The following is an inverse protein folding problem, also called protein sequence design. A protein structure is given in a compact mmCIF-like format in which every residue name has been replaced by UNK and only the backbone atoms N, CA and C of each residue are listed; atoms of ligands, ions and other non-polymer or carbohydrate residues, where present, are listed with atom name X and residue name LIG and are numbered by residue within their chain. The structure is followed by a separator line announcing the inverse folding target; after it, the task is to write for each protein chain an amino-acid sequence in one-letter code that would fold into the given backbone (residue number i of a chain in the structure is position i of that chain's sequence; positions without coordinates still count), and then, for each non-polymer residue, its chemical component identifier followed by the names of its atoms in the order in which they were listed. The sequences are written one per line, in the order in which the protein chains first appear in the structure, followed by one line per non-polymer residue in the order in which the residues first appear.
data_IF_616457007032
#
_entry.id   IF_616457007032
#
_cell.length_a   1.000
_cell.length_b   1.000
_cell.length_c   1.000
_cell.angle_alpha   90.00
_cell.angle_beta   90.00
_cell.angle_gamma   90.00
#
_symmetry.space_group_name_H-M   'P 1'
#
loop_
_entity.id
_entity.type
_entity.pdbx_description
1 polymer ?
#
# COMPACT_ATOMS: atom_id res chain seq x y z
N UNK A 1 8.22 29.10 -0.66
CA UNK A 1 8.09 28.25 0.48
C UNK A 1 6.39 29.44 1.20
N UNK A 2 5.41 29.28 0.74
CA UNK A 2 4.75 30.07 1.45
C UNK A 2 3.17 29.63 1.31
N UNK A 3 3.08 28.01 1.59
CA UNK A 3 1.72 27.31 1.78
C UNK A 3 2.01 26.92 2.83
N UNK A 4 1.90 27.28 3.94
CA UNK A 4 2.00 25.95 5.33
C UNK A 4 0.75 24.91 5.03
N UNK A 5 1.11 24.15 5.43
CA UNK A 5 0.30 22.90 5.13
C UNK A 5 -0.81 22.76 5.86
N UNK A 6 -2.13 22.41 5.79
CA UNK A 6 -3.16 22.66 6.39
C UNK A 6 -3.38 21.40 6.37
N UNK A 7 -4.60 20.89 7.84
CA UNK A 7 -4.57 19.09 8.10
C UNK A 7 -6.02 19.39 8.35
N UNK A 8 -7.11 18.70 7.73
CA UNK A 8 -8.52 18.07 8.14
C UNK A 8 -8.27 18.37 9.67
N UNK A 9 -9.64 18.38 10.51
CA UNK A 9 -9.40 17.75 12.13
C UNK A 9 -11.23 18.03 12.02
N UNK A 10 -11.65 16.87 13.03
CA UNK A 10 -12.76 17.12 13.54
C UNK A 10 -12.86 17.04 14.95
N UNK A 11 -13.83 17.84 15.33
CA UNK A 11 -14.29 18.31 16.50
C UNK A 11 -15.91 17.92 17.21
N UNK A 12 -15.67 17.52 17.96
CA UNK A 12 -17.32 17.56 18.64
C UNK A 12 -17.76 18.52 19.25
N UNK A 13 -19.06 19.15 18.85
CA UNK A 13 -19.81 20.01 19.34
C UNK A 13 -20.43 19.42 20.60
N UNK A 14 -19.49 19.49 21.92
CA UNK A 14 -20.48 19.36 23.23
C UNK A 14 -21.03 20.48 23.92
N UNK A 15 -22.19 20.75 23.68
CA UNK A 15 -22.78 22.11 24.08
C UNK A 15 -23.11 21.62 26.12
N UNK A 16 -21.86 22.11 26.44
CA UNK A 16 -22.50 22.57 28.09
C UNK A 16 -23.63 23.69 27.54
N UNK A 17 -24.64 22.97 28.14
CA UNK A 17 -25.84 23.74 28.21
C UNK A 17 -25.69 25.23 29.04
N UNK A 18 -26.05 26.21 28.36
CA UNK A 18 -26.58 27.24 28.63
C UNK A 18 -26.51 28.29 27.41
N UNK A 19 -27.69 28.58 26.47
CA UNK A 19 -27.97 29.81 26.23
C UNK A 19 -29.22 30.16 25.75
N UNK A 20 -29.93 31.20 26.21
CA UNK A 20 -31.35 31.37 26.33
C UNK A 20 -32.02 30.86 25.11
N UNK A 21 -33.40 30.83 25.34
CA UNK A 21 -34.04 31.04 24.13
C UNK A 21 -34.60 32.43 23.78
N UNK A 22 -34.40 32.61 22.73
CA UNK A 22 -35.16 33.75 22.08
C UNK A 22 -35.43 33.81 20.78
N UNK A 23 -36.75 33.84 20.07
CA UNK A 23 -37.38 32.98 18.75
C UNK A 23 -36.74 33.75 17.63
N UNK A 24 -36.67 33.26 16.68
CA UNK A 24 -36.92 33.88 15.12
C UNK A 24 -37.46 32.30 14.42
N UNK A 25 -38.43 32.78 13.76
CA UNK A 25 -39.65 31.89 13.30
C UNK A 25 -39.26 31.60 11.52
N UNK A 26 -39.54 29.64 11.53
CA UNK A 26 -39.99 29.67 10.14
C UNK A 26 -38.78 29.72 8.98
N UNK A 27 -38.84 28.77 8.27
CA UNK A 27 -39.42 28.53 6.88
C UNK A 27 -38.93 26.81 6.24
N UNK A 28 -39.90 25.85 6.01
CA UNK A 28 -39.97 24.45 5.91
C UNK A 28 -38.60 24.31 4.38
N UNK A 29 -37.81 22.88 4.78
CA UNK A 29 -38.07 22.34 3.56
C UNK A 29 -37.71 20.95 4.32
N UNK A 30 -38.90 19.62 4.17
CA UNK A 30 -38.99 18.21 3.72
C UNK A 30 -37.95 17.39 4.34
N UNK A 31 -38.49 16.64 5.38
CA UNK A 31 -38.22 15.44 5.96
C UNK A 31 -37.84 14.63 5.39
N UNK A 32 -36.09 14.01 5.43
CA UNK A 32 -35.77 12.76 5.12
C UNK A 32 -35.67 11.97 6.60
N UNK A 33 -36.06 11.41 7.03
CA UNK A 33 -36.32 10.79 8.17
C UNK A 33 -34.87 9.69 8.65
N UNK A 34 -34.40 9.87 9.80
CA UNK A 34 -33.61 9.13 10.02
C UNK A 34 -32.04 9.35 10.38
N UNK A 35 -31.32 10.91 10.73
CA UNK A 35 -30.36 10.96 11.84
C UNK A 35 -30.57 11.54 12.84
N UNK A 36 -30.72 10.30 13.55
CA UNK A 36 -30.53 10.43 15.31
C UNK A 36 -29.28 11.40 15.38
N UNK A 37 -29.52 12.72 15.70
CA UNK A 37 -28.31 13.87 16.28
C UNK A 37 -27.62 13.08 17.26
N UNK A 38 -26.55 12.19 16.98
CA UNK A 38 -25.63 12.16 17.84
C UNK A 38 -24.36 13.55 18.05
N UNK A 39 -24.23 14.30 18.57
CA UNK A 39 -23.65 15.54 18.74
C UNK A 39 -22.70 16.10 17.65
N UNK A 40 -23.03 16.99 16.36
CA UNK A 40 -22.99 16.98 14.90
C UNK A 40 -21.48 17.60 15.29
N UNK A 41 -20.39 16.36 14.67
CA UNK A 41 -18.95 16.52 14.56
C UNK A 41 -18.65 17.00 12.79
N UNK A 42 -17.98 18.48 13.55
CA UNK A 42 -17.65 19.23 12.32
C UNK A 42 -16.44 19.33 12.13
N UNK A 43 -16.24 18.74 10.31
CA UNK A 43 -15.22 19.20 9.70
C UNK A 43 -14.50 20.37 9.75
N UNK A 44 -13.12 20.92 9.86
CA UNK A 44 -12.35 22.26 9.89
C UNK A 44 -11.17 21.80 9.39
N UNK A 45 -10.53 22.65 8.47
CA UNK A 45 -8.75 22.97 7.80
C UNK A 45 -8.10 23.49 9.16
N UNK A 46 -7.59 22.50 9.86
CA UNK A 46 -6.48 23.65 10.53
C UNK A 46 -5.39 23.87 10.38
N UNK A 47 -4.64 24.96 10.37
CA UNK A 47 -3.52 25.46 10.24
C UNK A 47 -2.58 25.36 11.30
N UNK A 48 -1.31 25.86 11.14
CA UNK A 48 0.06 24.90 11.98
C UNK A 48 -0.26 25.32 13.59
N UNK A 49 -0.24 24.64 14.57
CA UNK A 49 -1.52 23.86 15.77
C UNK A 49 0.28 25.01 16.25
N UNK A 50 -0.07 25.65 17.35
CA UNK A 50 0.38 26.50 18.45
C UNK A 50 0.92 25.37 19.46
N UNK A 51 -0.08 24.43 20.06
CA UNK A 51 0.16 23.62 20.98
C UNK A 51 1.00 22.05 20.14
N UNK A 52 1.78 21.68 21.34
CA UNK A 52 2.58 20.57 20.83
C UNK A 52 1.74 19.15 21.17
N UNK A 53 0.99 19.01 21.56
CA UNK A 53 0.03 17.49 21.60
C UNK A 53 -0.74 17.48 20.38
N UNK A 54 -0.84 18.83 19.70
CA UNK A 54 -1.55 18.87 18.18
C UNK A 54 -0.40 18.65 17.55
N UNK A 55 0.71 19.12 17.21
CA UNK A 55 1.80 19.28 16.53
C UNK A 55 2.55 17.31 16.19
N UNK A 56 2.20 16.58 17.30
CA UNK A 56 2.13 15.29 17.74
C UNK A 56 1.54 14.51 17.05
N UNK A 57 -0.33 14.84 16.83
CA UNK A 57 -1.11 14.34 16.62
C UNK A 57 -0.27 14.69 15.12
N UNK A 58 -0.02 15.59 14.37
CA UNK A 58 0.14 15.75 13.10
C UNK A 58 0.96 14.78 12.69
N UNK A 59 2.74 15.06 13.36
CA UNK A 59 3.80 13.92 13.19
C UNK A 59 2.74 12.20 13.19
N UNK A 60 2.13 11.92 14.01
CA UNK A 60 1.94 10.62 14.03
C UNK A 60 0.78 10.11 12.66
N UNK A 61 -0.17 11.47 12.29
CA UNK A 61 -0.84 11.25 11.08
C UNK A 61 0.19 11.13 9.87
N UNK A 62 1.22 12.13 10.01
CA UNK A 62 2.18 11.78 8.71
C UNK A 62 3.08 10.27 8.48
N UNK A 63 3.71 9.86 9.69
CA UNK A 63 4.13 8.67 9.74
C UNK A 63 3.14 7.06 9.65
N UNK A 64 1.78 6.85 9.76
CA UNK A 64 0.80 6.24 9.52
C UNK A 64 0.31 6.51 7.62
N UNK A 65 0.03 7.77 7.37
CA UNK A 65 -0.74 8.19 6.20
C UNK A 65 -0.03 8.86 4.79
N UNK A 66 0.32 7.54 3.83
CA UNK A 66 1.09 7.81 2.96
C UNK A 66 0.93 8.62 2.05
N UNK A 67 -0.08 8.84 1.87
CA UNK A 67 -1.47 9.19 0.96
C UNK A 67 -2.22 10.51 1.31
N UNK A 68 -1.89 11.25 2.51
CA UNK A 68 -2.64 12.50 2.91
C UNK A 68 -4.20 12.48 2.84
N UNK A 69 -4.69 12.31 2.98
CA UNK A 69 -6.22 12.47 2.80
C UNK A 69 -6.87 13.25 3.62
N UNK A 70 -6.28 13.44 4.68
CA UNK A 70 -7.03 14.47 5.76
C UNK A 70 -5.73 15.84 5.39
N UNK A 71 -4.97 16.03 4.31
CA UNK A 71 -3.97 17.00 4.03
C UNK A 71 -4.65 17.80 2.85
N UNK A 72 -3.87 19.02 2.91
CA UNK A 72 -3.99 19.55 1.31
C UNK A 72 -3.17 19.55 0.28
N UNK A 73 -2.09 18.70 1.14
CA UNK A 73 -1.26 17.96 -0.58
C UNK A 73 -1.66 16.83 -0.77
N UNK A 74 -2.39 16.23 -0.27
CA UNK A 74 -3.60 14.63 -0.88
C UNK A 74 -3.43 14.31 -2.14
N UNK A 75 -2.68 13.10 -2.40
CA UNK A 75 -2.59 12.22 -3.58
C UNK A 75 -3.52 12.29 -4.45
N UNK A 76 -3.38 13.09 -5.78
CA UNK A 76 -4.45 13.56 -6.98
C UNK A 76 -5.11 11.68 -7.02
N UNK A 77 -4.76 11.07 -7.00
CA UNK A 77 -5.34 9.20 -7.10
C UNK A 77 -5.90 9.30 -6.35
N UNK A 78 -6.69 9.60 -5.32
CA UNK A 78 -7.16 9.03 -4.04
C UNK A 78 -8.65 10.06 -4.73
N UNK A 79 -9.81 9.16 -4.35
CA UNK A 79 -11.25 9.38 -5.06
C UNK A 79 -11.62 10.46 -3.97
N UNK A 80 -12.16 11.79 -4.24
CA UNK A 80 -12.79 13.05 -3.67
C UNK A 80 -12.85 13.23 -2.28
N UNK A 81 -13.17 13.92 -1.12
CA UNK A 81 -13.97 14.20 -0.09
C UNK A 81 -15.28 14.13 -0.34
N UNK A 82 -15.60 13.38 1.08
CA UNK A 82 -17.05 12.72 1.03
C UNK A 82 -18.05 14.04 1.37
N UNK A 83 -19.36 13.50 0.47
CA UNK A 83 -20.73 14.71 0.84
C UNK A 83 -20.61 15.86 2.05
N UNK A 84 -20.69 14.74 2.83
CA UNK A 84 -20.80 15.55 4.16
C UNK A 84 -19.43 15.94 4.87
N UNK A 85 -18.50 15.50 4.41
CA UNK A 85 -17.23 16.69 4.68
C UNK A 85 -16.93 17.84 4.03
N UNK A 86 -17.30 17.65 2.46
CA UNK A 86 -17.27 19.00 1.91
C UNK A 86 -18.61 20.21 2.24
N UNK A 87 -19.46 19.35 2.58
CA UNK A 87 -20.26 20.55 3.78
C UNK A 87 -20.07 21.08 4.82
N UNK A 88 -19.63 20.55 5.71
CA UNK A 88 -18.70 21.06 6.64
C UNK A 88 -17.58 22.15 6.57
N UNK A 89 -17.24 21.94 5.35
CA UNK A 89 -15.70 22.86 4.76
C UNK A 89 -16.28 23.87 3.95
N UNK A 90 -17.46 24.25 3.58
CA UNK A 90 -17.87 25.03 2.35
C UNK A 90 -18.06 24.51 0.81
N UNK A 91 -17.19 23.53 0.66
CA UNK A 91 -16.87 23.35 -0.39
C UNK A 91 -17.91 22.66 -1.57
N UNK A 92 -17.64 23.12 -2.51
CA UNK A 92 -19.01 22.45 -3.70
C UNK A 92 -18.46 20.68 -3.96
N UNK A 93 -20.51 20.05 -3.66
CA UNK A 93 -20.12 18.96 -3.67
C UNK A 93 -20.48 18.53 -5.51
N UNK A 94 -19.55 17.55 -5.63
CA UNK A 94 -19.92 17.39 -7.14
C UNK A 94 -20.03 15.87 -7.57
N UNK A 95 -20.19 15.62 -8.51
CA UNK A 95 -20.04 14.01 -9.39
C UNK A 95 -18.78 13.20 -8.49
N UNK A 96 -17.85 13.90 -8.69
CA UNK A 96 -16.76 12.86 -7.94
C UNK A 96 -16.98 12.34 -6.65
N UNK A 97 -16.94 13.21 -5.48
CA UNK A 97 -17.25 13.41 -4.38
C UNK A 97 -18.18 12.38 -4.30
N UNK A 98 -19.89 12.11 -4.75
CA UNK A 98 -20.80 11.68 -4.76
C UNK A 98 -20.62 10.04 -4.96
N UNK A 99 -19.81 9.46 -6.03
CA UNK A 99 -19.25 8.88 -6.66
C UNK A 99 -18.21 7.49 -6.06
N UNK A 100 -17.19 8.32 -5.02
CA UNK A 100 -16.69 7.90 -3.79
C UNK A 100 -15.48 7.19 -5.08
N UNK A 101 -15.22 7.08 -5.80
CA UNK A 101 -14.01 6.32 -6.90
C UNK A 101 -13.22 7.25 -7.40
N UNK A 102 -11.79 7.20 -7.89
CA UNK A 102 -10.65 7.64 -8.28
C UNK A 102 -10.62 6.80 -10.23
N UNK A 103 -10.26 8.06 -10.91
CA UNK A 103 -9.89 7.33 -12.15
C UNK A 103 -9.22 6.29 -12.15
N UNK A 104 -8.26 5.75 -11.04
CA UNK A 104 -7.53 4.57 -11.04
C UNK A 104 -8.23 3.49 -10.53
N UNK A 105 -9.20 3.76 -9.90
CA UNK A 105 -10.40 2.59 -9.28
C UNK A 105 -10.03 2.10 -8.15
N UNK A 106 -9.33 3.03 -7.21
CA UNK A 106 -9.11 3.53 -5.74
C UNK A 106 -10.81 3.80 -5.32
N UNK A 107 -11.07 2.61 -4.48
CA UNK A 107 -12.34 3.63 -3.85
C UNK A 107 -12.39 4.29 -2.06
N UNK A 108 -13.33 5.01 -1.48
CA UNK A 108 -13.73 5.48 -0.50
C UNK A 108 -14.62 4.60 -0.31
N UNK A 109 -14.45 4.84 1.66
CA UNK A 109 -15.79 3.99 2.44
C UNK A 109 -16.22 4.86 3.12
N UNK A 110 -17.56 5.39 2.94
CA UNK A 110 -18.36 6.40 3.61
C UNK A 110 -18.94 5.84 5.09
N UNK A 111 -18.79 4.50 5.11
CA UNK A 111 -19.47 4.29 6.60
C UNK A 111 -18.62 3.13 7.15
N UNK A 112 -18.70 2.69 8.50
CA UNK A 112 -18.26 1.35 9.25
C UNK A 112 -18.90 0.27 8.31
N UNK A 113 -20.19 -0.09 8.31
CA UNK A 113 -20.11 -0.79 7.65
C UNK A 113 -19.67 -1.21 6.17
N UNK A 114 -19.89 -0.20 5.07
CA UNK A 114 -19.17 -0.22 4.04
C UNK A 114 -17.54 -0.56 3.86
N UNK A 115 -16.86 -0.34 5.29
CA UNK A 115 -15.53 -0.37 5.20
C UNK A 115 -15.53 -2.30 5.57
N UNK A 116 -16.41 -2.59 6.59
CA UNK A 116 -16.07 -3.61 7.19
C UNK A 116 -16.41 -4.96 6.40
N UNK A 117 -17.87 -4.72 5.61
CA UNK A 117 -17.66 -5.44 4.40
C UNK A 117 -16.67 -5.55 3.32
N UNK A 118 -15.93 -4.48 3.22
CA UNK A 118 -14.95 -4.63 2.12
C UNK A 118 -13.58 -5.37 2.52
N UNK A 119 -13.57 -5.36 4.03
CA UNK A 119 -11.81 -5.46 3.98
C UNK A 119 -11.85 -7.33 5.04
N UNK A 120 -13.27 -7.41 5.74
CA UNK A 120 -13.37 -8.99 6.62
C UNK A 120 -13.20 -10.09 5.13
N UNK A 121 -13.98 -10.13 4.00
CA UNK A 121 -13.63 -11.12 3.50
C UNK A 121 -12.02 -11.25 3.08
N UNK A 122 -11.15 -9.82 2.78
CA UNK A 122 -10.06 -9.64 2.41
C UNK A 122 -8.94 -10.59 3.57
N UNK A 123 -9.47 -10.20 4.44
CA UNK A 123 -8.76 -10.57 6.09
C UNK A 123 -8.89 -12.01 6.30
N UNK A 124 -9.83 -12.51 5.94
CA UNK A 124 -10.13 -14.10 6.41
C UNK A 124 -9.46 -15.19 5.51
N UNK A 125 -9.86 -14.75 3.92
CA UNK A 125 -9.49 -15.21 2.79
C UNK A 125 -7.75 -14.97 2.79
N UNK A 126 -7.42 -13.88 2.78
CA UNK A 126 -6.14 -13.23 2.60
C UNK A 126 -5.07 -14.35 3.52
N UNK A 127 -5.54 -14.40 5.23
CA UNK A 127 -5.10 -14.89 6.07
C UNK A 127 -4.75 -16.36 5.85
N UNK A 128 -6.14 -17.40 5.52
CA UNK A 128 -6.22 -18.73 4.64
C UNK A 128 -5.01 -18.87 3.90
N UNK A 129 -5.21 -17.82 2.86
CA UNK A 129 -4.28 -17.78 1.98
C UNK A 129 -2.80 -17.50 1.71
N UNK A 130 -2.43 -16.83 2.88
CA UNK A 130 -0.90 -16.47 3.30
C UNK A 130 -0.61 -17.32 4.46
N UNK A 131 -1.25 -18.33 4.99
CA UNK A 131 -1.26 -19.89 5.83
C UNK A 131 -0.75 -20.78 4.85
N UNK A 132 -1.31 -21.12 4.13
CA UNK A 132 -1.46 -22.22 2.75
C UNK A 132 0.40 -21.99 2.24
N UNK A 133 0.26 -20.98 1.83
CA UNK A 133 1.31 -20.24 0.56
C UNK A 133 2.83 -20.44 1.33
N UNK A 134 2.68 -20.01 2.64
CA UNK A 134 3.87 -20.17 4.21
C UNK A 134 4.02 -21.74 3.72
N UNK A 135 3.03 -22.75 3.69
CA UNK A 135 3.47 -23.97 3.82
C UNK A 135 3.70 -24.86 2.56
N UNK A 136 3.60 -24.13 1.38
CA UNK A 136 4.36 -24.44 0.65
C UNK A 136 5.48 -23.93 0.61
N UNK A 137 5.99 -22.89 0.71
CA UNK A 137 7.05 -22.19 0.17
C UNK A 137 8.26 -23.04 1.37
N UNK A 138 8.27 -22.82 2.56
CA UNK A 138 8.51 -23.53 3.29
C UNK A 138 9.35 -24.88 3.20
N UNK A 139 8.22 -25.68 2.04
CA UNK A 139 9.23 -27.11 2.05
C UNK A 139 9.97 -26.60 0.52
N UNK A 140 10.26 -26.07 -0.21
CA UNK A 140 10.97 -25.54 -1.00
C UNK A 140 12.37 -25.08 -0.39
N UNK A 141 13.78 -25.78 -0.68
CA UNK A 141 15.01 -25.14 -0.17
C UNK A 141 15.04 -24.11 -0.77
N UNK A 142 14.50 -23.27 -1.98
CA UNK A 142 14.67 -21.61 -2.32
C UNK A 142 14.49 -20.82 -1.44
N UNK A 143 13.03 -20.71 -0.74
CA UNK A 143 12.27 -19.89 -0.13
C UNK A 143 13.43 -20.00 1.51
N UNK A 144 13.88 -21.20 2.19
CA UNK A 144 14.64 -21.04 2.81
C UNK A 144 16.18 -19.71 3.02
N UNK A 145 17.11 -21.11 1.79
CA UNK A 145 18.17 -20.09 1.76
C UNK A 145 18.41 -19.31 0.50
N UNK A 146 17.70 -19.04 -0.29
CA UNK A 146 17.81 -18.34 -1.53
C UNK A 146 17.58 -19.71 -2.71
N UNK A 147 19.09 -19.00 -3.80
CA UNK A 147 19.54 -20.14 -4.94
C UNK A 147 20.16 -20.56 -4.36
N UNK A 148 20.37 -22.11 -4.22
CA UNK A 148 21.22 -23.69 -3.60
C UNK A 148 21.19 -24.69 -4.68
N UNK A 149 21.76 -25.23 -4.35
CA UNK A 149 21.92 -26.91 -5.06
C UNK A 149 21.46 -28.00 -4.00
N UNK A 150 20.28 -27.55 -2.53
CA UNK A 150 19.80 -28.84 -1.85
C UNK A 150 18.79 -29.54 -2.99
N UNK A 151 19.15 -30.63 -2.58
CA UNK A 151 18.03 -31.71 -3.04
C UNK A 151 16.51 -31.19 -2.99
N UNK A 152 15.63 -31.07 -4.25
CA UNK A 152 14.43 -30.34 -4.10
C UNK A 152 13.34 -31.55 -3.58
N UNK A 153 12.37 -31.18 -3.19
CA UNK A 153 11.08 -32.27 -2.80
C UNK A 153 10.86 -33.33 -4.51
N UNK A 154 10.51 -34.35 -4.29
CA UNK A 154 9.76 -35.36 -5.83
C UNK A 154 9.06 -34.40 -6.67
N UNK A 155 7.96 -33.51 -5.86
CA UNK A 155 7.05 -32.80 -6.56
C UNK A 155 7.69 -31.60 -7.41
N UNK A 156 8.69 -31.28 -6.90
CA UNK A 156 9.19 -29.97 -7.90
C UNK A 156 10.48 -30.27 -8.42
N UNK A 157 11.48 -31.19 -8.55
CA UNK A 157 12.32 -31.94 -9.29
C UNK A 157 11.70 -32.89 -10.35
N UNK A 158 10.37 -32.87 -10.56
CA UNK A 158 9.87 -33.64 -11.94
C UNK A 158 9.14 -32.11 -12.71
N UNK A 159 9.90 -30.70 -12.28
CA UNK A 159 9.42 -29.59 -12.96
C UNK A 159 10.64 -29.18 -13.88
N UNK A 160 10.17 -28.71 -15.10
CA UNK A 160 11.19 -28.18 -16.07
C UNK A 160 11.90 -26.98 -15.19
N UNK A 161 13.08 -26.67 -15.77
CA UNK A 161 13.82 -25.18 -14.75
C UNK A 161 13.09 -24.16 -15.38
N UNK A 162 11.95 -24.16 -16.39
CA UNK A 162 11.64 -22.47 -16.74
C UNK A 162 9.82 -22.81 -15.40
N UNK A 163 9.76 -23.77 -15.29
CA UNK A 163 8.53 -23.90 -14.57
C UNK A 163 8.46 -24.00 -13.49
N UNK A 164 9.66 -23.94 -13.19
CA UNK A 164 10.08 -24.48 -11.44
C UNK A 164 10.44 -22.65 -11.13
N UNK A 165 10.62 -21.88 -12.01
CA UNK A 165 11.21 -20.46 -11.93
C UNK A 165 9.39 -19.91 -12.01
N UNK A 166 8.73 -20.21 -13.22
CA UNK A 166 7.51 -19.20 -12.94
C UNK A 166 6.78 -19.60 -11.38
N UNK A 167 6.84 -20.64 -11.08
CA UNK A 167 5.95 -21.26 -9.97
C UNK A 167 6.71 -20.62 -9.01
N UNK A 168 8.43 -20.81 -8.44
CA UNK A 168 8.84 -20.06 -7.40
C UNK A 168 8.64 -18.71 -7.62
N UNK A 169 8.41 -18.18 -8.72
CA UNK A 169 8.19 -16.18 -9.05
C UNK A 169 7.03 -16.12 -8.73
N UNK A 170 6.08 -16.42 -8.83
CA UNK A 170 4.05 -17.11 -8.62
C UNK A 170 4.01 -17.30 -7.39
N UNK A 171 4.28 -18.25 -6.81
CA UNK A 171 4.75 -18.12 -5.34
C UNK A 171 5.00 -16.81 -4.29
N UNK A 172 6.36 -16.33 -4.54
CA UNK A 172 6.64 -14.93 -3.77
C UNK A 172 5.76 -13.70 -4.58
N UNK A 173 5.33 -13.51 -5.50
CA UNK A 173 4.64 -12.47 -5.89
C UNK A 173 3.39 -12.33 -4.74
N UNK A 174 2.60 -13.30 -4.89
CA UNK A 174 1.30 -14.14 -4.13
C UNK A 174 1.77 -13.85 -2.52
N UNK A 175 2.92 -13.98 -2.35
CA UNK A 175 3.34 -14.26 -0.84
C UNK A 175 3.20 -12.68 -0.08
N UNK A 176 4.07 -11.51 -0.83
CA UNK A 176 4.38 -10.35 -0.59
C UNK A 176 3.23 -9.66 -0.77
N UNK A 177 2.50 -9.76 -1.90
CA UNK A 177 1.33 -9.06 -2.21
C UNK A 177 0.19 -9.15 -1.28
N UNK A 178 -0.20 -10.76 -0.70
CA UNK A 178 -1.26 -10.99 0.39
C UNK A 178 -0.57 -10.29 1.29
N UNK A 179 0.81 -10.72 1.95
CA UNK A 179 1.38 -10.27 3.47
C UNK A 179 1.00 -8.53 3.49
N UNK A 180 1.25 -8.07 2.55
CA UNK A 180 1.28 -6.65 2.23
C UNK A 180 -0.67 -6.13 2.35
N UNK A 181 -1.32 -6.66 1.44
CA UNK A 181 -2.55 -6.32 1.85
C UNK A 181 -3.36 -6.55 3.41
N UNK A 182 -2.44 -7.77 3.79
CA UNK A 182 -3.17 -7.78 5.57
C UNK A 182 -2.45 -6.84 6.58
N UNK A 183 -1.27 -6.78 5.93
CA UNK A 183 -0.54 -5.62 6.78
C UNK A 183 -1.53 -4.17 6.96
N UNK A 184 -1.35 -3.45 5.54
CA UNK A 184 -2.32 -1.96 5.71
C UNK A 184 -3.92 -2.38 5.79
N UNK A 185 -4.54 -3.58 5.70
CA UNK A 185 -5.84 -3.89 6.35
C UNK A 185 -5.73 -3.63 7.69
N UNK A 186 -4.59 -4.22 8.87
CA UNK A 186 -4.74 -3.93 9.72
C UNK A 186 -5.07 -2.88 10.51
N UNK A 187 -4.47 -1.65 10.17
CA UNK A 187 -4.35 0.12 10.16
C UNK A 187 -6.44 0.38 10.30
N UNK A 188 -6.84 0.13 9.61
CA UNK A 188 -8.26 0.57 9.12
C UNK A 188 -9.13 -0.39 10.11
N UNK A 189 -8.58 -1.67 10.66
CA UNK A 189 -8.96 -2.92 11.63
C UNK A 189 -9.00 -1.76 12.68
N UNK A 190 -7.68 -1.77 12.93
CA UNK A 190 -7.05 -1.43 14.30
C UNK A 190 -7.79 0.24 14.83
N UNK A 191 -7.68 1.13 13.87
CA UNK A 191 -8.29 2.34 13.96
C UNK A 191 -9.63 2.63 13.93
N UNK A 192 -9.98 2.15 13.03
CA UNK A 192 -11.85 2.70 12.77
C UNK A 192 -12.86 1.43 13.29
N UNK A 193 -11.97 -0.11 14.21
CA UNK A 193 -12.83 -0.69 14.71
C UNK A 193 -12.68 -1.06 16.42
N UNK A 194 -11.24 -0.57 16.75
CA UNK A 194 -11.18 -0.89 17.90
C UNK A 194 -10.82 -0.31 18.72
N UNK A 195 -9.99 1.25 18.44
CA UNK A 195 -9.57 2.60 18.74
C UNK A 195 -10.45 3.45 19.09
N UNK A 196 -11.45 3.73 17.66
CA UNK A 196 -12.56 4.58 17.21
C UNK A 196 -11.84 6.19 17.72
N UNK A 197 -12.80 7.01 17.20
CA UNK A 197 -12.03 8.76 16.94
C UNK A 197 -11.85 9.20 18.53
N UNK A 198 -12.15 8.56 19.66
CA UNK A 198 -11.84 8.80 20.82
C UNK A 198 -10.24 9.09 20.79
N UNK A 199 -9.67 7.90 20.32
CA UNK A 199 -7.81 7.67 20.65
C UNK A 199 -7.65 8.44 19.58
N UNK A 200 -7.79 8.17 18.37
CA UNK A 200 -6.78 8.26 17.00
C UNK A 200 -7.87 9.53 16.09
N UNK A 201 -8.87 9.94 16.60
CA UNK A 201 -9.35 11.55 15.95
C UNK A 201 -9.71 11.13 14.83
N UNK A 202 -9.38 11.82 13.54
CA UNK A 202 -9.88 11.91 12.40
C UNK A 202 -9.57 10.66 12.22
N UNK A 203 -8.60 9.46 11.94
CA UNK A 203 -7.88 8.47 11.23
C UNK A 203 -8.39 7.35 11.87
N UNK A 204 -9.81 7.56 12.77
CA UNK A 204 -10.85 6.50 12.90
C UNK A 204 -12.15 6.59 12.26
N UNK A 205 -11.85 7.89 10.93
CA UNK A 205 -13.01 7.97 9.79
C UNK A 205 -12.43 6.49 8.68
N UNK A 206 -13.99 6.45 8.18
CA UNK A 206 -13.84 5.43 7.59
C UNK A 206 -13.19 5.83 5.82
N UNK A 207 -13.53 6.62 5.96
CA UNK A 207 -13.23 7.14 4.08
C UNK A 207 -11.90 7.61 3.82
N UNK A 208 -11.15 7.91 5.48
CA UNK A 208 -9.63 7.79 5.73
C UNK A 208 -8.57 6.81 4.47
N UNK A 209 -9.77 6.00 4.73
CA UNK A 209 -9.18 4.59 4.18
C UNK A 209 -9.75 3.90 2.53
N UNK A 210 -9.06 3.71 2.15
CA UNK A 210 -9.29 3.32 0.50
C UNK A 210 -8.70 1.79 0.54
N UNK A 211 -8.77 1.64 -0.84
CA UNK A 211 -8.46 0.51 -1.07
C UNK A 211 -6.18 0.38 -1.59
N UNK A 212 -6.12 -0.41 -1.13
CA UNK A 212 -4.53 -0.35 -1.30
C UNK A 212 -4.19 -0.58 -2.50
N UNK A 213 -4.42 -1.59 -3.83
CA UNK A 213 -4.29 -1.79 -5.23
C UNK A 213 -4.95 -1.02 -6.08
N UNK A 214 -4.83 -0.33 -6.70
CA UNK A 214 -5.54 0.08 -8.03
C UNK A 214 -5.86 -1.16 -8.81
N UNK A 215 -6.96 -0.69 -9.69
CA UNK A 215 -7.39 -1.40 -10.46
C UNK A 215 -6.14 -2.42 -11.52
N UNK A 216 -6.68 -3.82 -12.25
CA UNK A 216 -6.07 -4.14 -13.01
C UNK A 216 -6.19 -4.14 -14.30
N UNK A 217 -7.25 -2.65 -15.08
CA UNK A 217 -7.13 -2.37 -16.24
C UNK A 217 -5.93 -1.80 -16.91
N UNK A 218 -5.36 -1.07 -16.07
CA UNK A 218 -4.35 -0.14 -16.63
C UNK A 218 -2.82 -0.79 -17.17
N UNK A 219 -2.85 -2.25 -16.20
CA UNK A 219 -2.29 -3.56 -16.97
C UNK A 219 -2.35 -3.39 -18.27
N UNK A 220 -3.53 -3.87 -18.68
CA UNK A 220 -4.30 -4.56 -20.17
C UNK A 220 -3.96 -3.66 -20.60
N UNK A 221 -3.97 -1.95 -20.25
CA UNK A 221 -4.00 -0.76 -21.11
C UNK A 221 -2.76 0.01 -21.82
N UNK A 222 -1.92 -0.82 -20.50
CA UNK A 222 -0.57 0.35 -20.56
C UNK A 222 0.81 -0.31 -20.11
N UNK A 223 0.85 -1.87 -20.02
CA UNK A 223 1.52 -3.14 -19.54
C UNK A 223 2.05 -2.44 -18.63
N UNK A 224 3.60 -2.45 -18.57
CA UNK A 224 4.79 -2.33 -17.36
C UNK A 224 4.28 -0.95 -17.11
N UNK A 225 4.02 0.44 -17.75
CA UNK A 225 4.06 1.67 -16.96
C UNK A 225 2.72 1.63 -16.59
N UNK A 226 1.56 0.91 -17.03
CA UNK A 226 0.24 0.68 -16.13
C UNK A 226 0.17 0.05 -14.59
N UNK A 227 1.13 -0.90 -14.53
CA UNK A 227 1.33 -2.14 -13.70
C UNK A 227 2.29 -0.86 -12.42
N UNK A 228 3.25 -0.27 -12.58
CA UNK A 228 3.99 0.41 -12.12
C UNK A 228 3.17 1.68 -11.19
N UNK A 229 2.42 2.45 -12.28
CA UNK A 229 1.78 3.85 -12.02
C UNK A 229 0.32 3.64 -12.02
N UNK A 230 -0.47 2.56 -12.11
CA UNK A 230 -1.78 2.26 -11.59
C UNK A 230 -2.40 0.93 -10.80
N UNK A 231 -1.26 -0.23 -10.90
CA UNK A 231 -1.85 -1.17 -10.12
C UNK A 231 -0.81 -1.38 -8.42
N UNK A 232 0.72 -1.29 -8.57
CA UNK A 232 1.14 -1.20 -7.69
C UNK A 232 2.06 -0.21 -6.74
N UNK A 233 2.13 -0.58 -5.61
CA UNK A 233 2.52 0.45 -4.53
C UNK A 233 1.53 1.68 -4.45
N UNK A 234 0.56 2.33 -4.77
CA UNK A 234 -0.30 3.51 -5.14
C UNK A 234 0.22 3.77 -3.53
N UNK A 235 0.34 3.79 -2.43
CA UNK A 235 0.49 4.05 -1.12
C UNK A 235 1.63 4.90 -1.25
N UNK A 236 3.16 4.75 -1.77
CA UNK A 236 4.51 5.74 -1.68
C UNK A 236 4.73 6.28 -2.80
N UNK A 237 3.73 5.98 -3.89
CA UNK A 237 3.40 6.79 -4.98
C UNK A 237 4.11 8.70 -4.71
N UNK A 238 3.71 9.30 -4.04
CA UNK A 238 3.89 10.44 -3.60
C UNK A 238 5.27 10.79 -3.05
N UNK A 239 6.05 10.23 -2.34
CA UNK A 239 7.87 9.52 -1.74
C UNK A 239 8.28 9.41 -2.75
N UNK A 240 7.96 8.55 -4.20
CA UNK A 240 9.02 8.35 -5.65
C UNK A 240 8.40 9.54 -6.37
N UNK A 241 7.06 10.37 -6.45
CA UNK A 241 7.23 11.37 -7.24
C UNK A 241 7.45 12.71 -6.61
N UNK A 242 7.44 13.01 -5.77
CA UNK A 242 8.25 14.13 -4.96
C UNK A 242 9.64 14.81 -5.23
N UNK A 243 10.55 14.26 -5.49
CA UNK A 243 12.10 14.96 -6.15
C UNK A 243 11.41 15.51 -7.48
N UNK A 244 11.24 14.72 -8.48
CA UNK A 244 10.77 15.20 -9.99
C UNK A 244 9.63 16.22 -9.54
N UNK A 245 8.67 16.69 -9.11
CA UNK A 245 7.53 17.58 -9.14
C UNK A 245 8.41 18.94 -8.42
N UNK A 246 9.33 18.72 -7.60
CA UNK A 246 10.27 19.49 -7.18
C UNK A 246 10.88 19.85 -8.30
N UNK A 247 11.58 19.30 -9.12
CA UNK A 247 12.31 20.08 -10.18
C UNK A 247 12.00 20.61 -11.19
N UNK A 248 10.44 20.28 -10.97
CA UNK A 248 9.60 21.09 -12.11
C UNK A 248 8.85 22.40 -11.50
N UNK A 249 8.85 22.51 -10.35
CA UNK A 249 8.36 23.73 -9.94
C UNK A 249 9.96 24.48 -9.35
N UNK A 250 10.89 24.00 -9.41
CA UNK A 250 12.13 24.91 -9.69
C UNK A 250 12.75 25.28 -11.10
N UNK A 251 11.66 25.05 -12.18
CA UNK A 251 11.86 25.59 -13.52
C UNK A 251 12.75 24.76 -13.77
N UNK A 252 13.16 23.74 -13.33
CA UNK A 252 15.02 22.94 -14.17
C UNK A 252 14.26 21.52 -15.27
N UNK A 253 12.81 21.02 -14.76
CA UNK A 253 12.40 20.30 -15.47
C UNK A 253 10.91 20.96 -16.57
N UNK A 254 10.89 20.85 -17.63
CA UNK A 254 9.66 21.29 -18.26
C UNK A 254 8.20 20.98 -17.62
N UNK A 255 6.87 20.85 -17.73
CA UNK A 255 5.55 20.43 -17.72
C UNK A 255 5.79 19.06 -17.32
N UNK A 256 4.97 18.75 -16.14
CA UNK A 256 4.94 17.08 -16.12
C UNK A 256 4.43 16.34 -17.77
N UNK A 257 3.68 16.88 -18.49
CA UNK A 257 3.27 16.17 -19.60
C UNK A 257 4.39 15.90 -20.77
N UNK A 258 5.53 16.60 -20.88
CA UNK A 258 6.79 16.42 -21.18
C UNK A 258 7.26 15.13 -21.56
N UNK A 259 7.72 14.55 -22.30
CA UNK A 259 8.60 13.11 -22.63
C UNK A 259 9.67 13.54 -21.97
N UNK A 260 10.79 14.37 -22.19
CA UNK A 260 11.95 14.49 -20.91
C UNK A 260 11.13 14.14 -19.31
N UNK A 261 10.27 14.92 -18.56
CA UNK A 261 9.92 15.14 -17.41
C UNK A 261 9.23 13.35 -17.52
N UNK A 262 8.63 12.66 -18.06
CA UNK A 262 7.96 11.65 -17.50
C UNK A 262 9.68 10.47 -17.49
N UNK A 263 10.44 10.90 -18.33
CA UNK A 263 11.67 9.80 -18.37
C UNK A 263 12.57 10.14 -17.18
N UNK A 264 12.64 11.28 -16.70
CA UNK A 264 12.99 11.72 -15.83
C UNK A 264 12.60 11.40 -14.11
N UNK A 265 10.94 11.20 -14.45
CA UNK A 265 10.20 10.49 -13.48
C UNK A 265 10.35 9.33 -13.19
N UNK A 266 10.32 8.69 -14.19
CA UNK A 266 10.58 6.75 -13.95
C UNK A 266 11.77 6.42 -13.71
N UNK A 267 12.96 7.31 -14.15
CA UNK A 267 14.10 7.00 -13.41
C UNK A 267 14.37 7.35 -12.41
N UNK A 268 13.68 8.60 -11.88
CA UNK A 268 14.13 8.96 -10.49
C UNK A 268 13.44 7.86 -9.47
N UNK A 269 12.20 7.51 -9.90
CA UNK A 269 10.92 6.75 -8.73
C UNK A 269 11.91 5.38 -8.61
N UNK A 270 12.03 4.79 -10.17
CA UNK A 270 12.84 3.52 -9.57
C UNK A 270 14.01 3.51 -8.94
N UNK A 271 15.09 4.51 -9.54
CA UNK A 271 15.87 4.59 -8.43
C UNK A 271 16.00 4.93 -7.05
N UNK A 272 15.28 5.57 -6.24
CA UNK A 272 14.62 5.78 -5.36
C UNK A 272 13.64 4.34 -5.04
N UNK A 273 13.18 3.84 -5.11
CA UNK A 273 12.74 2.30 -4.93
C UNK A 273 14.07 1.49 -4.51
N UNK A 274 14.88 1.28 -5.80
CA UNK A 274 16.06 0.64 -5.86
C UNK A 274 17.39 0.55 -4.56
N UNK A 275 17.30 2.19 -4.38
CA UNK A 275 17.61 2.74 -2.79
C UNK A 275 17.56 2.24 -1.62
N UNK A 276 15.91 2.15 -1.70
CA UNK A 276 15.40 1.91 -0.39
C UNK A 276 15.58 -0.04 0.01
N UNK A 277 15.20 -0.91 -1.23
CA UNK A 277 15.02 -2.19 -0.84
C UNK A 277 17.20 -2.65 -1.11
N UNK A 278 17.97 -1.47 -1.51
CA UNK A 278 19.36 -1.73 -1.37
C UNK A 278 19.55 -1.83 0.34
N UNK A 279 19.15 -0.97 0.48
CA UNK A 279 19.70 -0.52 1.82
C UNK A 279 19.20 -2.00 3.36
N UNK A 280 17.70 -2.04 2.92
CA UNK A 280 16.98 -3.45 3.32
C UNK A 280 17.64 -4.44 3.41
N UNK A 281 17.72 -4.62 2.19
CA UNK A 281 19.28 -5.96 1.75
C UNK A 281 20.72 -6.02 2.27
N UNK A 282 21.15 -4.68 2.39
CA UNK A 282 22.37 -4.40 2.99
C UNK A 282 22.20 -4.78 4.70
N UNK A 283 21.44 -4.08 5.12
CA UNK A 283 21.49 -4.19 6.70
C UNK A 283 20.70 -5.68 6.95
N UNK A 284 20.43 -6.47 6.15
CA UNK A 284 20.47 -7.86 6.75
C UNK A 284 21.37 -8.88 7.52
N UNK A 285 20.71 -9.47 8.45
CA UNK A 285 22.24 -10.54 8.84
C UNK A 285 22.61 -11.31 7.91
N UNK A 286 21.94 -12.06 7.10
CA UNK A 286 23.00 -13.30 6.31
C UNK A 286 23.28 -12.31 5.35
N UNK A 287 24.28 -12.72 4.36
CA UNK A 287 25.08 -12.21 2.76
C UNK A 287 23.49 -12.37 1.77
N UNK A 288 23.64 -10.75 1.26
CA UNK A 288 22.79 -10.81 0.24
C UNK A 288 23.35 -10.17 -0.51
N UNK A 289 22.83 -9.60 -1.85
CA UNK A 289 23.51 -9.14 -3.01
C UNK A 289 22.52 -7.35 -2.95
N UNK A 290 22.86 -7.03 -2.34
CA UNK A 290 22.11 -5.92 -2.39
C UNK A 290 22.03 -4.50 -3.70
N UNK A 291 23.09 -4.71 -4.64
CA UNK A 291 23.18 -3.88 -5.82
C UNK A 291 22.25 -4.44 -7.18
N UNK A 292 21.31 -6.03 -6.70
CA UNK A 292 21.26 -6.63 -7.75
C UNK A 292 19.33 -5.80 -7.17
N UNK A 293 18.82 -5.16 -5.96
CA UNK A 293 17.71 -4.43 -5.80
C UNK A 293 17.82 -3.24 -6.62
N UNK A 294 19.19 -2.89 -6.75
CA UNK A 294 19.27 -1.06 -7.72
C UNK A 294 18.80 -1.71 -9.02
N UNK A 295 19.62 -2.81 -9.76
CA UNK A 295 19.50 -3.46 -10.62
C UNK A 295 17.95 -3.73 -11.18
N UNK A 296 17.32 -4.35 -10.51
CA UNK A 296 15.66 -4.95 -9.97
C UNK A 296 15.14 -3.82 -10.97
N UNK A 297 15.26 -2.85 -9.84
CA UNK A 297 14.44 -1.67 -10.37
C UNK A 297 14.90 -0.88 -11.61
N UNK A 298 15.76 -0.58 -11.35
CA UNK A 298 16.16 0.41 -13.00
C UNK A 298 16.03 -0.73 -14.04
N UNK A 299 15.85 -1.82 -13.88
CA UNK A 299 14.90 -2.90 -15.20
C UNK A 299 13.86 -1.96 -15.37
N UNK A 300 13.22 -2.12 -14.68
CA UNK A 300 11.59 -1.34 -14.40
C UNK A 300 11.59 -0.16 -15.34
N UNK A 301 12.51 0.57 -14.83
CA UNK A 301 12.47 1.69 -15.55
C UNK A 301 12.90 1.92 -17.07
N UNK A 302 14.01 0.94 -17.58
CA UNK A 302 14.18 0.44 -18.50
C UNK A 302 12.98 -0.33 -19.64
N UNK A 303 12.27 -0.96 -18.92
CA UNK A 303 11.40 -1.87 -19.54
C UNK A 303 10.00 -0.82 -19.65
N UNK A 304 9.85 -0.09 -19.00
CA UNK A 304 8.70 1.03 -19.26
C UNK A 304 9.09 2.07 -20.41
N UNK A 305 10.53 2.75 -20.18
CA UNK A 305 10.91 3.26 -21.45
C UNK A 305 10.86 2.50 -22.63
N UNK A 306 11.53 1.68 -22.52
CA UNK A 306 10.75 0.41 -24.07
C UNK A 306 9.96 0.49 -24.44
N UNK A 307 9.37 0.07 -24.10
CA UNK A 307 7.60 -0.70 -24.23
C UNK A 307 6.94 0.43 -24.86
N UNK A 308 7.63 1.80 -24.19
CA UNK A 308 6.68 2.98 -24.60
C UNK A 308 7.54 3.39 -25.90
N UNK A 309 8.31 3.50 -26.07
CA UNK A 309 8.94 3.81 -27.79
C UNK A 309 9.11 2.87 -28.14
N UNK A 310 8.55 1.12 -28.35
CA UNK A 310 8.35 0.38 -29.33
C UNK A 310 6.94 0.66 -29.86
N UNK A 311 5.83 1.05 -28.56
CA UNK A 311 4.42 1.47 -28.92
C UNK A 311 4.38 2.57 -29.41
N UNK A 312 5.81 3.91 -29.68
CA UNK A 312 5.15 4.66 -30.41
C UNK A 312 5.80 4.19 -31.74
N UNK A 313 7.36 3.70 -31.58
CA UNK A 313 7.69 3.59 -33.19
C UNK A 313 6.51 2.73 -34.04
N UNK A 314 5.74 1.51 -33.73
CA UNK A 314 4.71 0.63 -34.05
C UNK A 314 3.65 1.56 -34.29
N UNK A 315 3.20 2.72 -33.72
CA UNK A 315 2.10 2.80 -33.13
C UNK A 315 0.86 2.47 -34.62
N UNK A 316 1.16 3.29 -36.06
CA UNK A 316 0.77 2.76 -36.85
C UNK A 316 -0.21 1.30 -37.34
N UNK A 317 0.79 0.37 -36.79
CA UNK A 317 0.44 -1.06 -36.86
C UNK A 317 0.06 -1.15 -35.76
N UNK A 318 0.23 -1.23 -34.95
CA UNK A 318 -0.57 -1.20 -33.65
C UNK A 318 -2.06 -0.98 -33.17
N UNK A 319 -2.61 0.45 -33.89
CA UNK A 319 -3.28 0.76 -33.64
C UNK A 319 -4.46 0.30 -34.66
N UNK A 320 -3.77 -0.44 -35.57
CA UNK A 320 -5.06 -1.55 -36.38
C UNK A 320 -5.22 -3.09 -35.50
N UNK A 321 -4.71 -3.34 -34.52
CA UNK A 321 -4.55 -4.25 -33.86
C UNK A 321 -6.26 -4.40 -32.67
N UNK A 322 -7.19 -5.72 -32.86
CA UNK A 322 -8.15 -5.51 -31.97
C UNK A 322 -7.91 -5.09 -30.56
N UNK A 323 -8.44 -4.70 -29.65
CA UNK A 323 -8.37 -3.92 -28.39
C UNK A 323 -8.17 -5.25 -27.78
N UNK A 324 -8.46 -6.58 -27.73
CA UNK A 324 -8.24 -8.00 -27.16
C UNK A 324 -7.07 -8.03 -27.08
N UNK A 325 -6.07 -7.78 -28.08
CA UNK A 325 -4.72 -8.69 -29.13
C UNK A 325 -3.67 -7.44 -28.18
N UNK A 326 -4.28 -6.46 -28.50
CA UNK A 326 -3.59 -5.21 -28.02
C UNK A 326 -3.46 -5.35 -26.59
N UNK A 327 -4.25 -5.54 -25.47
CA UNK A 327 -4.10 -5.84 -24.50
C UNK A 327 -3.61 -7.13 -23.78
N UNK A 328 -3.86 -7.92 -24.15
CA UNK A 328 -3.32 -9.15 -24.38
C UNK A 328 -1.49 -8.90 -24.50
N UNK A 329 -1.43 -8.62 -25.59
CA UNK A 329 0.01 -8.00 -26.21
C UNK A 329 1.14 -7.13 -24.53
N UNK A 330 -0.04 -6.29 -24.24
CA UNK A 330 0.34 -5.75 -23.08
C UNK A 330 0.73 -6.40 -21.80
N UNK A 331 -0.59 -7.33 -21.64
CA UNK A 331 -0.27 -7.93 -20.68
C UNK A 331 1.20 -9.30 -20.86
N UNK A 332 1.52 -10.00 -21.58
CA UNK A 332 1.83 -10.40 -21.74
C UNK A 332 3.28 -9.94 -22.27
N UNK A 333 3.68 -8.96 -22.70
CA UNK A 333 5.33 -8.12 -22.53
C UNK A 333 5.50 -7.85 -20.82
N UNK A 334 4.20 -7.42 -20.06
CA UNK A 334 4.55 -7.13 -18.60
C UNK A 334 4.90 -8.66 -17.77
N UNK A 335 4.55 -9.54 -18.02
CA UNK A 335 4.31 -10.74 -17.40
C UNK A 335 5.93 -11.20 -17.82
N UNK A 336 5.94 -11.50 -18.97
CA UNK A 336 7.61 -11.62 -19.57
C UNK A 336 8.88 -11.17 -19.14
N UNK A 337 8.71 -9.21 -18.96
CA UNK A 337 9.29 -8.62 -18.52
C UNK A 337 9.83 -9.13 -16.96
N UNK A 338 8.67 -9.34 -15.92
CA UNK A 338 8.73 -9.37 -15.02
C UNK A 338 9.36 -10.74 -14.50
N UNK A 339 8.47 -11.86 -15.41
CA UNK A 339 9.58 -12.95 -14.85
C UNK A 339 11.29 -12.89 -15.26
N UNK A 340 11.36 -12.31 -16.27
CA UNK A 340 13.21 -12.62 -16.52
C UNK A 340 13.86 -11.42 -15.54
N UNK A 341 12.97 -9.79 -14.96
CA UNK A 341 14.06 -9.34 -14.21
C UNK A 341 13.90 -10.39 -12.49
N UNK A 342 12.48 -10.35 -12.30
CA UNK A 342 12.52 -10.62 -10.67
C UNK A 342 13.61 -11.54 -10.23
N UNK A 343 14.35 -12.04 -10.37
CA UNK A 343 15.03 -13.04 -9.98
C UNK A 343 16.00 -11.84 -8.53
N UNK A 344 16.49 -11.08 -9.91
CA UNK A 344 17.51 -10.07 -9.23
C UNK A 344 16.39 -9.72 -7.39
N UNK A 345 15.19 -9.46 -7.50
CA UNK A 345 15.28 -8.95 -6.29
C UNK A 345 14.50 -10.45 -5.29
N UNK A 346 14.09 -11.68 -5.97
CA UNK A 346 13.68 -12.65 -5.16
C UNK A 346 14.19 -13.14 -4.48
N UNK A 347 15.86 -13.37 -5.72
CA UNK A 347 16.48 -14.16 -4.58
C UNK A 347 17.74 -13.58 -3.43
N UNK A 348 17.10 -12.29 -3.38
CA UNK A 348 17.49 -11.56 -2.39
C UNK A 348 16.45 -11.58 -1.53
N UNK A 349 15.17 -11.38 -1.48
CA UNK A 349 13.93 -11.89 -0.52
C UNK A 349 14.66 -13.44 0.22
N UNK A 350 14.82 -14.21 -0.54
CA UNK A 350 14.94 -15.39 -0.27
C UNK A 350 16.66 -15.81 0.50
N UNK A 351 17.54 -14.88 0.19
CA UNK A 351 19.03 -14.82 0.94
C UNK A 351 18.71 -14.08 2.25
N UNK A 352 17.86 -13.16 2.60
CA UNK A 352 17.69 -11.80 3.37
C UNK A 352 16.70 -12.85 4.22
N UNK A 353 16.01 -14.34 3.94
CA UNK A 353 14.81 -14.75 4.90
C UNK A 353 13.68 -13.95 4.94
N UNK A 354 12.81 -12.95 4.34
CA UNK A 354 12.37 -12.45 4.18
C UNK A 354 10.80 -13.64 4.17
N UNK A 355 11.17 -14.50 3.41
CA UNK A 355 10.28 -15.91 3.36
C UNK A 355 10.18 -16.42 4.60
N UNK A 356 11.42 -16.72 5.45
CA UNK A 356 11.07 -17.09 6.70
C UNK A 356 10.25 -16.50 7.89
N UNK A 357 10.28 -14.86 7.92
CA UNK A 357 9.28 -14.25 9.04
C UNK A 357 7.79 -15.00 8.60
N UNK A 358 7.79 -14.28 9.91
CA UNK A 358 6.35 -15.73 10.35
C UNK A 358 4.99 -14.17 10.30
N UNK A 359 4.36 -13.63 9.06
CA UNK A 359 3.64 -13.16 10.05
C UNK A 359 1.91 -13.30 10.62
N UNK A 360 1.78 -14.58 10.64
CA UNK A 360 0.46 -15.12 11.22
C UNK A 360 1.01 -15.69 12.26
N UNK A 361 0.35 -15.39 13.59
CA UNK A 361 0.28 -15.95 15.24
C UNK A 361 -0.21 -17.54 15.06
N UNK A 362 -1.06 -18.30 13.90
CA UNK A 362 -1.65 -19.81 14.11
C UNK A 362 -2.09 -20.17 12.69
N UNK A 363 -1.33 -21.13 12.33
CA UNK A 363 -1.70 -21.79 11.23
C UNK A 363 -2.52 -22.97 11.14
N UNK A 364 -4.04 -23.14 10.39
CA UNK A 364 -4.82 -23.62 10.30
C UNK A 364 -3.49 -24.70 9.79
N UNK A 365 -3.08 -24.99 8.63
CA UNK A 365 -2.31 -26.17 7.85
C UNK A 365 -1.37 -26.54 8.59
N UNK A 366 -0.25 -25.78 9.65
CA UNK A 366 0.56 -26.78 10.22
C UNK A 366 -0.22 -27.55 11.36
N UNK A 367 -1.44 -26.95 11.77
CA UNK A 367 -1.51 -27.74 12.70
C UNK A 367 -2.92 -29.11 12.02
N UNK A 368 -3.14 -28.72 11.14
CA UNK A 368 -3.92 -29.78 10.54
C UNK A 368 -2.69 -31.04 9.69
N UNK A 369 -1.49 -30.65 9.93
CA UNK A 369 -0.23 -31.51 9.60
C UNK A 369 0.38 -31.15 7.80
N UNK A 370 0.01 -30.42 8.01
CA UNK A 370 1.23 -29.81 6.50
C UNK A 370 2.53 -28.74 7.19
N UNK A 371 2.48 -28.77 8.22
CA UNK A 371 3.96 -28.67 8.38
C UNK A 371 5.23 -29.41 8.59
N UNK A 372 6.76 -29.06 9.49
CA UNK A 372 7.56 -29.94 9.84
C UNK A 372 6.87 -30.70 10.56
N UNK A 373 7.47 -31.78 11.45
CA UNK A 373 7.01 -32.70 12.15
C UNK A 373 7.01 -32.25 13.26
N UNK A 374 7.89 -31.20 13.55
CA UNK A 374 8.40 -30.63 15.09
C UNK A 374 7.22 -29.20 15.27
N UNK A 375 6.70 -29.11 14.17
CA UNK A 375 6.01 -27.67 14.15
C UNK A 375 4.19 -27.65 14.73
N UNK A 376 4.00 -26.95 15.35
CA UNK A 376 2.29 -27.08 16.27
C UNK A 376 1.94 -25.45 14.96
N UNK A 377 0.46 -25.83 15.98
CA UNK A 377 0.05 -24.60 14.90
C UNK A 377 0.00 -23.37 15.08
N UNK A 378 0.27 -23.31 16.88
CA UNK A 378 0.76 -22.24 17.34
C UNK A 378 2.35 -22.02 16.59
N UNK A 379 2.64 -20.52 15.63
CA UNK A 379 3.64 -20.40 15.02
C UNK A 379 4.16 -19.14 15.41
N UNK A 380 3.95 -18.70 16.81
CA UNK A 380 4.93 -17.44 17.16
C UNK A 380 5.55 -17.92 18.52
N UNK A 381 6.70 -18.00 18.78
CA UNK A 381 7.69 -18.92 19.98
C UNK A 381 7.77 -17.33 20.60
N UNK A 382 8.37 -17.47 21.77
CA UNK A 382 9.33 -16.28 22.24
C UNK A 382 10.35 -15.62 21.58
N UNK A 383 10.82 -16.05 20.64
CA UNK A 383 12.38 -15.77 19.54
C UNK A 383 11.46 -14.60 18.77
N UNK A 384 10.08 -14.52 18.57
CA UNK A 384 9.28 -13.44 17.73
C UNK A 384 9.19 -12.41 18.30
N UNK A 385 9.35 -11.95 19.56
CA UNK A 385 8.74 -11.25 20.24
C UNK A 385 9.51 -10.46 21.25
N UNK A 386 9.60 -9.23 21.54
CA UNK A 386 10.35 -8.24 22.19
C UNK A 386 10.76 -9.01 23.58
N UNK A 387 11.58 -9.33 24.44
CA UNK A 387 11.76 -10.03 25.34
C UNK A 387 12.90 -8.78 26.59
N UNK A 388 12.63 -8.76 27.73
CA UNK A 388 13.09 -8.76 28.27
C UNK A 388 14.66 -9.43 28.38
N UNK A 389 15.54 -8.96 28.16
CA UNK A 389 16.61 -9.40 28.35
C UNK A 389 17.06 -8.99 29.95
N UNK A 390 17.86 -9.67 30.85
CA UNK A 390 18.15 -9.08 32.04
C UNK A 390 19.90 -9.32 31.98
N UNK A 391 20.58 -8.52 31.72
CA UNK A 391 22.19 -8.25 31.81
C UNK A 391 22.53 -8.61 33.21
N UNK A 392 23.63 -8.67 32.89
CA UNK A 392 24.68 -8.48 34.50
C UNK A 392 24.40 -7.07 35.28
N UNK A 393 24.21 -6.32 34.78
CA UNK A 393 24.17 -5.06 34.73
C UNK A 393 22.83 -4.67 34.34
N UNK A 394 22.44 -3.03 35.22
CA UNK A 394 20.96 -2.77 34.86
C UNK A 394 21.11 -1.93 33.32
N UNK A 395 22.10 -1.42 32.85
CA UNK A 395 22.15 -0.69 31.15
C UNK A 395 22.93 -2.25 30.49
N UNK A 396 23.03 -3.12 31.22
CA UNK A 396 22.84 -4.90 29.66
C UNK A 396 21.55 -5.55 29.89
N UNK A 397 20.93 -5.16 30.67
CA UNK A 397 19.16 -5.19 30.79
C UNK A 397 18.32 -4.01 29.60
N UNK A 398 17.79 -5.03 28.74
CA UNK A 398 16.97 -4.10 28.15
C UNK A 398 16.06 -5.16 27.07
N UNK A 399 15.10 -4.53 26.20
CA UNK A 399 14.26 -5.24 25.06
C UNK A 399 15.10 -5.64 24.27
N UNK A 400 15.29 -7.13 23.99
CA UNK A 400 15.95 -7.69 23.09
C UNK A 400 15.23 -8.34 21.70
N UNK A 401 15.47 -8.57 20.87
CA UNK A 401 15.15 -9.28 19.86
C UNK A 401 15.36 -10.71 19.97
#
# INVERSE_FOLDING_TARGET
MKDGGDVLRKRGKYTNGKASKEDRSSETIGEADGIKEIGSLEYYWQSYPDKLSDRISWILDLLVNFRGPGWNWRVQTMPDLPPFVKHDLGEPIDEASLKGVSSVGIKRYDSRAKLLQAITPKIIVGYILLDALKVITMKDPYFLFGPNDYPLPPHLSALSPLTLRIFRLTLAFLTITIALELAFLLIPFIYCFLLGPKVVGLRSETWYYINTWGSFKPVFDKGLAGLWGGRWHQMFRLFFSAPTTYLIQCGILPSARSNTTKVVDVLIAFFISGLFHFAGAFTNFPPTKPLDMIVFFMLQAVGVIMQTAICKQFETTICKLPLGLRQAGNFTITLAWLCWTAPWINDNFARGGLYLYQPIPYSLFRGLGFGYADEGAWCWDNSLWFRWYRGKHWWESGIAF
#
